data_IF_045060979545
#
_entry.id   IF_045060979545
#
_cell.length_a   1.000
_cell.length_b   1.000
_cell.length_c   1.000
_cell.angle_alpha   90.00
_cell.angle_beta   90.00
_cell.angle_gamma   90.00
#
_symmetry.space_group_name_H-M   'P 1'
#
loop_
_entity.id
_entity.type
_entity.pdbx_description
1 polymer ?
#
# COMPACT_ATOMS: atom_id res chain seq x y z
N UNK A 1 1.13 -7.69 18.24
CA UNK A 1 -0.06 -6.91 17.94
C UNK A 1 -0.55 -6.16 16.86
N UNK A 2 -0.01 -4.79 16.62
CA UNK A 2 0.36 -4.03 15.57
C UNK A 2 0.64 -4.19 14.25
N UNK A 3 1.47 -5.17 14.45
CA UNK A 3 2.02 -5.61 12.91
C UNK A 3 0.76 -6.76 12.06
N UNK A 4 0.63 -7.29 13.70
CA UNK A 4 -0.86 -8.10 12.92
C UNK A 4 -1.52 -7.40 12.13
N UNK A 5 -2.03 -6.42 12.95
CA UNK A 5 -3.57 -5.25 12.78
C UNK A 5 -2.93 -5.20 11.15
N UNK A 6 -2.09 -4.75 11.09
CA UNK A 6 -1.07 -3.34 9.74
C UNK A 6 -1.42 -4.51 8.20
N UNK A 7 -0.87 -5.87 8.92
CA UNK A 7 -1.16 -7.07 7.71
C UNK A 7 -2.17 -7.15 7.19
N UNK A 8 -3.42 -7.41 8.70
CA UNK A 8 -4.42 -8.10 8.27
C UNK A 8 -5.50 -6.70 7.88
N UNK A 9 -5.07 -5.33 7.81
CA UNK A 9 -6.38 -4.54 7.64
C UNK A 9 -6.82 -4.74 6.24
N UNK A 10 -5.93 -5.09 4.85
CA UNK A 10 -6.86 -5.14 4.14
C UNK A 10 -7.81 -5.98 4.00
N UNK A 11 -7.69 -7.21 4.71
CA UNK A 11 -8.82 -8.44 5.01
C UNK A 11 -10.18 -7.88 5.37
N UNK A 12 -9.66 -7.41 6.71
CA UNK A 12 -10.59 -6.43 7.36
C UNK A 12 -11.84 -5.37 6.84
N UNK A 13 -10.76 -4.70 5.54
CA UNK A 13 -11.47 -4.00 4.91
C UNK A 13 -12.20 -4.89 4.10
N UNK A 14 -11.70 -6.07 3.04
CA UNK A 14 -12.07 -7.26 2.51
C UNK A 14 -13.67 -7.33 2.91
N UNK A 15 -13.56 -7.71 4.34
CA UNK A 15 -15.08 -8.21 4.70
C UNK A 15 -16.23 -7.21 5.38
N UNK A 16 -15.64 -5.81 5.32
CA UNK A 16 -16.63 -4.95 5.26
C UNK A 16 -16.75 -4.49 3.98
N UNK A 17 -16.27 -4.32 2.73
CA UNK A 17 -16.54 -4.14 1.77
C UNK A 17 -17.14 -5.01 0.95
N UNK A 18 -17.26 -6.60 1.86
CA UNK A 18 -18.16 -7.57 1.13
C UNK A 18 -19.14 -7.48 1.90
N UNK A 19 -19.40 -7.27 2.95
CA UNK A 19 -20.55 -7.20 3.59
C UNK A 19 -21.83 -6.11 3.42
N UNK A 20 -20.79 -4.76 3.15
CA UNK A 20 -21.07 -3.58 2.60
C UNK A 20 -22.23 -3.92 0.93
N UNK A 21 -21.67 -4.82 0.31
CA UNK A 21 -22.07 -5.00 -1.46
C UNK A 21 -23.24 -5.70 -1.30
N UNK A 22 -23.04 -6.59 0.20
CA UNK A 22 -23.65 -8.00 -0.16
C UNK A 22 -25.48 -7.78 0.51
N UNK A 23 -25.61 -6.72 1.58
CA UNK A 23 -26.16 -6.05 2.58
C UNK A 23 -26.95 -5.10 1.53
N UNK A 24 -26.13 -4.09 0.95
CA UNK A 24 -26.91 -3.18 0.22
C UNK A 24 -27.45 -3.02 -1.12
N UNK A 25 -26.70 -4.48 -1.88
CA UNK A 25 -27.00 -4.88 -2.94
C UNK A 25 -28.94 -4.38 -3.25
N UNK A 26 -29.68 -5.74 -2.67
CA UNK A 26 -31.37 -5.64 -2.53
C UNK A 26 -31.66 -4.43 -2.51
N UNK A 27 -31.41 -3.37 -1.37
CA UNK A 27 -32.56 -2.18 -1.23
C UNK A 27 -32.29 -1.26 -2.31
N UNK A 28 -30.97 -1.07 -2.83
CA UNK A 28 -30.76 -0.26 -3.75
C UNK A 28 -31.22 -0.59 -5.08
N UNK A 29 -31.71 -1.93 -5.55
CA UNK A 29 -31.97 -1.94 -6.91
C UNK A 29 -33.53 -2.27 -6.69
N UNK A 30 -33.93 -2.66 -5.71
CA UNK A 30 -35.39 -2.03 -5.41
C UNK A 30 -35.80 -0.48 -5.43
N UNK A 31 -35.01 0.15 -4.47
CA UNK A 31 -35.05 2.09 -4.59
C UNK A 31 -35.09 1.97 -6.73
N UNK A 32 -34.29 1.65 -7.20
CA UNK A 32 -34.08 1.98 -8.78
C UNK A 32 -35.14 1.35 -9.83
N UNK A 33 -35.88 0.23 -9.03
CA UNK A 33 -37.32 -0.25 -9.97
C UNK A 33 -38.78 1.28 -9.42
N UNK A 34 -38.45 1.24 -7.78
CA UNK A 34 -39.43 2.14 -7.85
C UNK A 34 -39.74 3.92 -8.17
N UNK A 35 -38.37 4.16 -8.59
CA UNK A 35 -38.04 5.54 -9.31
C UNK A 35 -38.90 5.54 -10.55
N UNK A 36 -39.98 5.18 -11.19
CA UNK A 36 -40.36 5.66 -12.27
C UNK A 36 -40.10 7.00 -12.65
N UNK A 37 -38.37 7.62 -12.83
CA UNK A 37 -38.25 9.13 -13.72
C UNK A 37 -38.86 9.08 -14.45
N UNK A 38 -39.27 10.10 -15.11
CA UNK A 38 -39.39 10.43 -16.71
C UNK A 38 -38.14 10.68 -17.35
N UNK A 39 -37.88 9.59 -18.41
CA UNK A 39 -36.74 9.81 -19.38
C UNK A 39 -35.92 10.85 -20.23
N UNK A 40 -36.74 12.14 -20.40
CA UNK A 40 -36.45 13.61 -20.37
C UNK A 40 -35.66 14.50 -18.78
N UNK A 41 -36.34 13.93 -17.68
CA UNK A 41 -35.27 14.37 -16.25
C UNK A 41 -34.24 13.08 -16.52
N UNK A 42 -34.31 12.30 -16.56
CA UNK A 42 -33.03 10.70 -16.48
C UNK A 42 -31.95 11.33 -16.89
N UNK A 43 -31.82 11.54 -18.67
CA UNK A 43 -31.04 12.17 -19.65
C UNK A 43 -29.98 13.51 -19.04
N UNK A 44 -30.78 14.53 -18.40
CA UNK A 44 -30.26 15.64 -17.74
C UNK A 44 -29.20 15.17 -17.10
N UNK A 45 -30.53 14.99 -15.57
CA UNK A 45 -29.50 13.99 -14.37
C UNK A 45 -28.42 12.78 -14.77
N UNK A 46 -28.41 12.34 -15.73
CA UNK A 46 -27.08 11.57 -16.14
C UNK A 46 -26.16 12.35 -16.67
N UNK A 47 -25.74 13.33 -16.97
CA UNK A 47 -25.03 14.18 -18.07
C UNK A 47 -24.43 14.99 -16.88
N UNK A 48 -25.51 15.95 -16.07
CA UNK A 48 -24.55 16.12 -14.86
C UNK A 48 -24.09 15.67 -13.77
N UNK A 49 -25.05 14.57 -13.25
CA UNK A 49 -24.37 14.11 -12.19
C UNK A 49 -23.24 13.08 -12.46
N UNK A 50 -23.11 12.33 -13.72
CA UNK A 50 -22.04 11.59 -14.04
C UNK A 50 -21.20 11.94 -13.90
N UNK A 51 -20.80 13.34 -14.35
CA UNK A 51 -19.29 13.69 -14.35
C UNK A 51 -18.62 14.46 -13.18
N UNK A 52 -19.51 15.04 -12.48
CA UNK A 52 -19.45 15.17 -11.13
C UNK A 52 -19.42 14.28 -10.07
N UNK A 53 -19.99 12.70 -10.09
CA UNK A 53 -20.28 11.76 -9.69
C UNK A 53 -18.24 11.27 -10.37
N UNK A 54 -17.82 11.43 -11.30
CA UNK A 54 -16.46 10.76 -11.49
C UNK A 54 -15.46 11.54 -10.87
N UNK A 55 -15.58 13.06 -10.51
CA UNK A 55 -14.54 13.94 -9.98
C UNK A 55 -14.46 13.65 -8.67
N UNK A 56 -15.64 13.48 -8.01
CA UNK A 56 -16.03 13.51 -6.52
C UNK A 56 -15.34 12.07 -6.36
N UNK A 57 -15.46 11.03 -6.84
CA UNK A 57 -14.80 9.95 -7.13
C UNK A 57 -13.69 9.33 -6.58
N UNK A 58 -13.03 10.06 -7.78
CA UNK A 58 -11.05 10.24 -8.14
C UNK A 58 -11.14 10.81 -6.69
N UNK A 59 -11.43 12.19 -6.36
CA UNK A 59 -10.99 12.90 -5.55
C UNK A 59 -11.31 11.91 -3.99
N UNK A 60 -12.41 11.51 -3.64
CA UNK A 60 -12.41 10.24 -2.71
C UNK A 60 -11.25 9.55 -2.61
N UNK A 61 -11.15 8.74 -3.26
CA UNK A 61 -10.39 7.90 -4.05
C UNK A 61 -8.97 8.06 -3.53
N UNK A 62 -8.79 9.17 -3.89
CA UNK A 62 -7.05 9.82 -3.47
C UNK A 62 -6.89 9.89 -2.36
N UNK A 63 -7.90 10.69 -1.78
CA UNK A 63 -7.89 11.06 -0.32
C UNK A 63 -8.33 10.11 0.93
N UNK A 64 -9.18 9.36 0.82
CA UNK A 64 -9.15 7.86 1.26
C UNK A 64 -8.40 7.41 1.29
N UNK A 65 -7.83 7.04 0.29
CA UNK A 65 -6.31 5.88 -0.16
C UNK A 65 -5.21 6.80 0.12
N UNK A 66 -5.00 8.11 0.48
CA UNK A 66 -3.38 8.88 1.50
C UNK A 66 -3.61 8.41 3.24
N UNK A 67 -4.99 8.79 3.24
CA UNK A 67 -5.26 8.44 4.78
C UNK A 67 -5.29 7.06 5.57
N UNK A 68 -5.51 6.17 4.43
CA UNK A 68 -5.34 5.05 4.76
C UNK A 68 -3.82 4.17 4.70
N UNK A 69 -2.88 4.92 3.42
CA UNK A 69 -1.98 4.79 3.69
C UNK A 69 -0.50 5.42 4.62
N UNK A 70 -0.69 6.22 5.51
CA UNK A 70 -1.11 7.11 6.41
C UNK A 70 -0.78 6.31 8.21
N UNK A 71 -2.67 5.71 7.95
CA UNK A 71 -2.58 4.64 8.89
C UNK A 71 -1.73 3.72 9.01
N UNK A 72 -2.27 2.92 7.93
CA UNK A 72 -1.25 1.83 7.89
C UNK A 72 0.57 1.68 7.91
N UNK A 73 1.11 3.15 7.33
CA UNK A 73 2.45 3.58 7.66
C UNK A 73 2.59 3.52 9.19
N UNK A 74 1.97 4.40 9.86
CA UNK A 74 2.00 4.56 11.72
C UNK A 74 1.97 2.67 12.24
N UNK A 75 0.97 2.34 11.46
CA UNK A 75 0.98 0.91 12.24
C UNK A 75 2.20 0.04 12.23
N UNK A 76 2.49 0.20 11.06
CA UNK A 76 4.40 -0.58 11.06
C UNK A 76 5.05 0.40 11.57
N UNK A 77 5.51 1.18 11.48
CA UNK A 77 6.22 1.98 12.26
C UNK A 77 6.25 2.02 13.89
N UNK A 78 5.13 2.21 14.44
CA UNK A 78 4.53 1.64 15.23
C UNK A 78 5.37 0.71 16.02
N UNK A 79 4.93 -0.66 14.96
CA UNK A 79 5.50 -2.25 15.03
C UNK A 79 7.41 -2.33 15.36
N UNK A 80 7.74 -1.27 14.76
CA UNK A 80 8.90 -1.20 14.69
C UNK A 80 9.98 -1.05 16.44
N UNK A 81 8.99 -0.07 16.73
CA UNK A 81 9.21 0.45 18.12
C UNK A 81 9.16 -0.44 19.18
N UNK A 82 8.36 -1.36 19.02
CA UNK A 82 8.63 -2.46 19.95
C UNK A 82 9.66 -3.62 20.66
N UNK A 83 10.17 -3.69 19.17
CA UNK A 83 11.10 -4.81 18.79
C UNK A 83 12.18 -4.51 19.90
N UNK A 84 12.60 -5.10 21.04
CA UNK A 84 13.90 -5.11 21.70
C UNK A 84 15.12 -6.35 21.25
N UNK A 85 16.19 -5.64 20.73
CA UNK A 85 17.39 -6.64 20.51
C UNK A 85 18.11 -7.13 19.21
N UNK A 86 17.42 -5.81 18.36
CA UNK A 86 18.30 -5.77 17.21
C UNK A 86 19.01 -4.28 17.65
N UNK A 87 20.02 -3.85 16.76
CA UNK A 87 20.76 -3.08 16.22
C UNK A 87 20.06 -2.07 15.35
N UNK A 88 19.99 -2.89 13.99
CA UNK A 88 19.29 -2.21 12.87
C UNK A 88 17.98 -3.13 12.59
N UNK A 89 17.30 -2.56 12.09
CA UNK A 89 15.69 -2.97 11.52
C UNK A 89 15.29 -2.35 10.41
N UNK A 90 15.39 -2.84 9.23
CA UNK A 90 15.14 -2.44 8.79
C UNK A 90 13.69 -3.29 7.16
N UNK A 91 12.45 -2.66 7.13
CA UNK A 91 11.33 -3.78 6.41
C UNK A 91 11.01 -2.87 5.00
N UNK A 92 10.77 -3.12 4.18
CA UNK A 92 9.84 -2.96 2.80
C UNK A 92 8.42 -1.89 2.94
N UNK A 93 7.74 -2.44 4.18
CA UNK A 93 6.78 -1.94 4.92
C UNK A 93 6.93 -0.72 5.50
N UNK A 94 8.29 -0.48 6.23
CA UNK A 94 8.11 0.30 7.08
C UNK A 94 8.59 1.86 5.63
N UNK A 95 8.32 1.67 5.15
CA UNK A 95 8.58 2.82 3.64
C UNK A 95 7.25 3.36 4.07
N UNK A 96 6.92 4.98 3.76
CA UNK A 96 5.73 6.03 2.97
C UNK A 96 5.57 5.60 2.07
N UNK A 97 6.23 5.50 1.56
CA UNK A 97 6.16 5.55 -0.18
C UNK A 97 5.69 4.01 -0.16
N UNK A 98 5.64 2.42 0.08
CA UNK A 98 5.02 1.77 0.30
C UNK A 98 3.72 1.77 0.84
N UNK A 99 3.46 2.31 1.61
CA UNK A 99 2.40 2.39 2.59
C UNK A 99 1.34 3.19 2.06
N UNK A 100 1.80 4.32 1.20
CA UNK A 100 0.86 5.33 0.35
C UNK A 100 0.74 4.81 -0.73
N UNK A 101 1.24 3.91 -1.56
CA UNK A 101 1.01 3.08 -2.82
C UNK A 101 -0.19 2.32 -2.40
N UNK A 102 0.08 1.29 -1.52
CA UNK A 102 -0.93 0.51 -0.63
C UNK A 102 -2.08 1.01 -0.35
N UNK A 103 -1.93 2.05 0.08
CA UNK A 103 -3.22 3.48 1.06
C UNK A 103 -3.97 3.40 -0.66
N UNK A 104 -3.36 4.19 -1.67
CA UNK A 104 -3.94 4.30 -3.08
C UNK A 104 -4.65 3.35 -3.40
N UNK A 105 -4.39 2.42 -3.32
CA UNK A 105 -4.78 1.01 -3.93
C UNK A 105 -6.18 0.36 -3.22
N UNK A 106 -6.17 0.89 -2.01
CA UNK A 106 -7.43 0.69 -0.54
C UNK A 106 -8.15 1.68 -1.05
N UNK A 107 -7.87 2.94 -1.20
CA UNK A 107 -8.67 4.03 -1.17
C UNK A 107 -9.34 4.18 -2.38
N UNK A 108 -9.07 3.35 -3.58
CA UNK A 108 -10.61 2.89 -5.10
C UNK A 108 -11.58 1.84 -4.05
N UNK A 109 -11.80 0.66 -3.29
CA UNK A 109 -12.80 0.19 -3.08
C UNK A 109 -13.80 1.42 -2.03
N UNK A 110 -12.86 1.60 -1.06
CA UNK A 110 -13.49 2.74 0.05
C UNK A 110 -13.85 3.60 -0.76
N UNK A 111 -13.64 4.75 -1.73
CA UNK A 111 -14.42 5.50 -2.43
C UNK A 111 -15.84 5.20 -2.97
N UNK A 112 -15.74 3.67 -3.65
CA UNK A 112 -16.86 3.43 -3.75
C UNK A 112 -17.93 3.00 -3.04
N UNK A 113 -17.86 2.83 -1.89
CA UNK A 113 -18.93 2.86 0.21
C UNK A 113 -18.85 4.33 0.43
N UNK A 114 -17.74 5.28 0.43
CA UNK A 114 -18.18 6.41 0.70
C UNK A 114 -18.73 7.53 -0.20
N UNK A 115 -18.48 7.05 -1.29
CA UNK A 115 -19.44 7.88 -2.75
C UNK A 115 -20.89 7.29 -2.21
N UNK A 116 -20.90 5.95 -2.51
CA UNK A 116 -22.37 5.45 -2.71
C UNK A 116 -23.54 5.89 -1.22
N UNK A 117 -22.31 5.90 -0.11
CA UNK A 117 -23.52 6.37 1.22
C UNK A 117 -23.60 7.45 0.94
N UNK A 118 -22.81 8.61 0.40
CA UNK A 118 -22.79 10.23 0.43
C UNK A 118 -24.27 10.27 -0.46
N UNK A 119 -24.30 9.34 -1.88
CA UNK A 119 -25.07 9.72 -2.51
C UNK A 119 -26.56 9.36 -2.37
N UNK A 120 -26.81 8.43 -1.70
CA UNK A 120 -27.60 8.23 -0.69
C UNK A 120 -28.23 8.98 -0.14
N UNK A 121 -27.56 9.64 0.45
CA UNK A 121 -27.82 11.02 1.80
C UNK A 121 -28.46 12.32 1.01
N UNK A 122 -27.96 12.13 -0.27
CA UNK A 122 -28.06 13.62 -1.16
C UNK A 122 -29.81 13.28 -1.83
N UNK A 123 -30.13 12.14 -1.36
CA UNK A 123 -31.58 12.01 -2.26
C UNK A 123 -32.58 10.71 -3.23
N UNK A 124 -32.79 10.03 -2.92
CA UNK A 124 -33.34 8.93 -3.36
C UNK A 124 -33.69 9.09 -4.99
N UNK A 125 -33.87 9.88 -5.02
CA UNK A 125 -34.39 10.30 -6.84
C UNK A 125 -32.99 10.17 -7.58
N UNK A 126 -32.08 11.14 -7.27
CA UNK A 126 -30.41 11.67 -7.35
C UNK A 126 -29.49 10.01 -7.46
N UNK A 127 -30.59 9.44 -6.28
CA UNK A 127 -29.16 7.94 -6.63
C UNK A 127 -29.73 6.93 -7.70
N UNK A 128 -30.96 6.81 -7.55
CA UNK A 128 -32.06 6.24 -8.72
C UNK A 128 -31.34 6.47 -10.08
N UNK A 129 -31.33 7.22 -10.42
CA UNK A 129 -31.35 8.81 -11.72
C UNK A 129 -29.56 7.95 -11.90
N UNK A 130 -28.73 7.86 -10.83
CA UNK A 130 -27.01 7.02 -11.25
C UNK A 130 -27.09 5.88 -11.48
N UNK A 131 -27.88 4.87 -10.62
CA UNK A 131 -28.57 3.32 -11.20
C UNK A 131 -29.07 3.16 -11.94
N UNK A 132 -30.31 4.07 -12.81
CA UNK A 132 -30.77 3.83 -13.98
C UNK A 132 -29.93 4.20 -15.42
N UNK A 133 -28.98 3.69 -15.89
CA UNK A 133 -28.55 3.77 -16.64
C UNK A 133 -29.42 3.23 -17.85
N UNK A 134 -28.88 4.10 -19.38
CA UNK A 134 -30.20 3.66 -20.41
C UNK A 134 -30.55 2.34 -20.43
N UNK A 135 -30.17 1.26 -20.12
CA UNK A 135 -30.52 -0.36 -20.19
C UNK A 135 -31.24 -0.86 -18.92
N UNK A 136 -32.02 -0.01 -18.26
CA UNK A 136 -33.19 -0.85 -17.62
C UNK A 136 -32.13 -1.52 -16.41
N UNK A 137 -31.60 -0.88 -15.19
CA UNK A 137 -31.28 -1.84 -14.07
C UNK A 137 -30.10 -2.69 -14.42
N UNK A 138 -30.14 -3.34 -15.56
CA UNK A 138 -29.25 -4.32 -15.86
C UNK A 138 -27.66 -4.37 -15.72
N UNK A 139 -27.68 -3.29 -16.53
CA UNK A 139 -26.07 -2.67 -16.61
C UNK A 139 -25.59 -2.49 -15.30
N UNK A 140 -26.31 -1.41 -14.72
CA UNK A 140 -26.05 -1.18 -13.34
C UNK A 140 -25.80 -2.50 -12.37
N UNK A 141 -26.33 -3.42 -12.35
CA UNK A 141 -26.04 -4.33 -11.70
C UNK A 141 -25.04 -5.41 -11.98
N UNK A 142 -24.70 -5.41 -13.15
CA UNK A 142 -23.19 -5.78 -13.63
C UNK A 142 -21.89 -4.90 -13.48
N UNK A 143 -21.99 -3.30 -13.41
CA UNK A 143 -21.48 -2.66 -13.00
C UNK A 143 -20.90 -3.02 -11.67
N UNK A 144 -21.93 -3.17 -11.05
CA UNK A 144 -21.58 -3.03 -9.22
C UNK A 144 -20.84 -4.61 -8.97
N UNK A 145 -21.79 -5.69 -9.52
CA UNK A 145 -20.72 -6.89 -9.77
C UNK A 145 -19.52 -6.80 -10.11
N UNK A 146 -19.16 -6.31 -11.07
CA UNK A 146 -17.73 -6.15 -11.34
C UNK A 146 -16.60 -4.91 -10.72
N UNK A 147 -17.43 -4.29 -10.16
CA UNK A 147 -16.54 -3.38 -9.15
C UNK A 147 -16.76 -3.93 -7.87
N UNK A 148 -17.59 -4.65 -7.39
CA UNK A 148 -17.58 -5.59 -5.84
C UNK A 148 -16.08 -6.60 -6.12
N UNK A 149 -15.82 -7.22 -7.68
CA UNK A 149 -15.27 -8.17 -7.47
C UNK A 149 -13.45 -7.41 -7.91
N UNK A 150 -13.53 -6.18 -8.28
CA UNK A 150 -12.38 -5.34 -8.51
C UNK A 150 -12.09 -5.43 -6.76
N UNK A 151 -12.73 -4.46 -6.36
CA UNK A 151 -12.69 -4.39 -4.88
C UNK A 151 -12.15 -5.57 -4.32
N UNK A 152 -12.65 -6.36 -4.21
CA UNK A 152 -12.43 -7.87 -3.35
C UNK A 152 -10.73 -8.46 -3.40
N UNK A 153 -10.69 -8.23 -5.47
CA UNK A 153 -9.44 -8.84 -5.37
C UNK A 153 -7.94 -7.62 -5.21
N UNK A 154 -8.54 -6.70 -4.95
CA UNK A 154 -7.64 -5.40 -4.60
C UNK A 154 -6.80 -5.79 -3.06
N UNK A 155 -8.09 -6.22 -2.25
CA UNK A 155 -7.58 -6.17 -1.22
C UNK A 155 -7.23 -7.46 -0.93
N UNK A 156 -7.44 -8.25 -1.76
CA UNK A 156 -6.43 -9.54 -1.29
C UNK A 156 -5.17 -9.42 -2.10
N UNK A 157 -4.94 -8.39 -2.84
CA UNK A 157 -3.80 -8.11 -4.09
C UNK A 157 -3.18 -7.54 -2.81
N UNK A 158 -3.22 -6.37 -1.94
CA UNK A 158 -2.34 -5.76 -0.94
C UNK A 158 -2.26 -6.53 0.29
N UNK A 159 -3.30 -7.37 0.62
CA UNK A 159 -3.07 -8.02 1.66
C UNK A 159 -1.57 -9.28 1.38
N UNK A 160 -1.55 -9.63 -0.08
CA UNK A 160 -0.57 -10.17 -0.46
C UNK A 160 0.70 -9.50 -0.74
N UNK A 161 0.76 -8.31 -0.76
CA UNK A 161 1.93 -7.36 -0.88
C UNK A 161 2.50 -7.27 0.64
N UNK A 162 1.41 -7.02 1.13
CA UNK A 162 1.58 -6.81 3.05
C UNK A 162 2.99 -7.73 3.64
N UNK A 163 2.46 -8.81 3.29
CA UNK A 163 2.96 -10.47 3.86
C UNK A 163 4.15 -10.07 2.76
N UNK A 164 4.33 -10.37 1.91
CA UNK A 164 5.70 -10.00 0.79
C UNK A 164 6.29 -8.67 1.78
N UNK A 165 5.72 -7.47 1.44
CA UNK A 165 6.79 -6.27 2.14
C UNK A 165 7.05 -6.65 3.87
N UNK A 166 6.54 -7.04 4.66
CA UNK A 166 6.87 -7.41 6.13
C UNK A 166 7.47 -9.02 6.15
N UNK A 167 7.63 -9.87 5.50
CA UNK A 167 8.86 -10.50 5.29
C UNK A 167 10.13 -9.82 4.68
N UNK A 168 10.21 -8.88 3.69
CA UNK A 168 11.18 -8.78 2.95
C UNK A 168 11.75 -7.65 4.49
N UNK A 169 12.96 -8.08 5.06
CA UNK A 169 13.42 -7.44 5.92
C UNK A 169 15.45 -7.42 5.63
N UNK A 170 15.75 -6.56 6.58
CA UNK A 170 17.23 -6.56 6.87
C UNK A 170 17.26 -6.19 8.63
N UNK A 171 17.77 -7.30 9.20
CA UNK A 171 17.87 -7.24 10.63
C UNK A 171 19.82 -7.45 11.05
N UNK A 172 20.47 -6.31 11.80
CA UNK A 172 21.89 -6.58 12.34
C UNK A 172 21.72 -6.98 13.88
N UNK A 173 22.37 -7.83 14.13
CA UNK A 173 22.15 -8.03 15.80
C UNK A 173 23.73 -7.64 16.11
N UNK A 174 24.30 -7.99 17.45
CA UNK A 174 25.20 -7.97 17.54
C UNK A 174 26.52 -9.14 16.86
N UNK A 175 26.16 -10.26 16.44
CA UNK A 175 26.80 -11.39 16.05
C UNK A 175 26.21 -12.04 14.26
N UNK A 176 25.09 -11.29 14.08
CA UNK A 176 24.73 -11.73 12.47
C UNK A 176 23.70 -10.64 11.96
N UNK A 177 24.27 -10.74 10.63
CA UNK A 177 22.89 -9.97 9.43
C UNK A 177 22.07 -11.21 8.88
N UNK A 178 20.95 -10.47 9.33
CA UNK A 178 19.25 -11.96 8.43
C UNK A 178 18.95 -10.60 7.86
N UNK A 179 19.00 -11.76 6.16
CA UNK A 179 17.82 -10.74 5.61
C UNK A 179 17.31 -11.46 4.75
N UNK A 180 16.13 -10.99 3.89
CA UNK A 180 15.44 -11.77 3.23
C UNK A 180 14.51 -10.86 1.97
N UNK A 181 15.22 -11.34 1.03
CA UNK A 181 15.05 -10.19 -0.45
C UNK A 181 13.35 -11.01 -0.90
N UNK A 182 13.19 -9.89 -1.30
CA UNK A 182 11.24 -10.21 -1.77
C UNK A 182 11.18 -11.20 -2.66
N UNK A 183 12.22 -11.70 -3.28
CA UNK A 183 12.03 -12.94 -4.29
C UNK A 183 12.37 -14.36 -3.76
N UNK A 184 12.75 -14.09 -1.88
CA UNK A 184 13.65 -15.56 -1.59
C UNK A 184 12.52 -15.47 -0.16
N UNK A 185 12.18 -17.38 -0.61
CA UNK A 185 11.33 -17.64 0.49
C UNK A 185 11.68 -18.02 1.53
N UNK A 186 13.09 -17.95 2.03
CA UNK A 186 13.90 -18.08 2.88
C UNK A 186 14.65 -16.90 3.32
N UNK A 187 15.20 -16.64 4.94
CA UNK A 187 16.04 -15.47 5.23
C UNK A 187 16.86 -16.05 5.09
N UNK A 188 18.16 -15.75 4.86
CA UNK A 188 19.72 -15.69 5.14
C UNK A 188 20.32 -14.96 6.31
N UNK A 189 20.85 -16.24 6.70
CA UNK A 189 21.71 -15.38 8.13
C UNK A 189 23.15 -15.62 7.73
N UNK A 190 24.23 -14.41 7.49
CA UNK A 190 25.64 -14.27 7.60
C UNK A 190 26.12 -13.73 8.85
N UNK A 191 27.13 -14.27 9.87
CA UNK A 191 27.71 -13.68 10.89
C UNK A 191 28.55 -12.43 9.99
N UNK A 192 28.68 -11.70 11.04
CA UNK A 192 29.01 -10.27 10.97
C UNK A 192 30.77 -10.24 10.74
N UNK A 193 31.01 -11.38 11.34
CA UNK A 193 32.73 -11.55 11.13
C UNK A 193 32.93 -11.81 9.89
N UNK A 194 32.29 -12.47 9.40
CA UNK A 194 32.21 -12.60 7.59
C UNK A 194 32.32 -10.92 6.57
N UNK A 195 31.90 -10.72 7.17
CA UNK A 195 31.86 -9.27 5.86
C UNK A 195 33.30 -8.60 5.78
N UNK A 196 33.61 -9.11 4.21
CA UNK A 196 34.95 -8.55 4.08
C UNK A 196 35.26 -6.92 3.77
N UNK A 197 33.89 -6.04 3.44
CA UNK A 197 34.57 -4.51 3.05
C UNK A 197 33.04 -4.33 2.76
N UNK A 198 32.66 -2.56 2.93
CA UNK A 198 31.45 -2.05 2.20
C UNK A 198 31.77 -1.29 1.41
N UNK A 199 30.71 -1.46 0.06
CA UNK A 199 30.79 -0.36 -0.94
C UNK A 199 29.44 0.11 -0.87
N UNK A 200 30.16 1.95 -0.98
CA UNK A 200 29.02 2.78 -1.26
C UNK A 200 28.90 3.36 -2.39
N UNK A 201 27.63 3.45 -2.92
CA UNK A 201 27.40 3.61 -4.68
C UNK A 201 25.90 4.28 -4.31
N UNK A 202 25.96 5.54 -5.39
CA UNK A 202 25.02 6.58 -5.76
C UNK A 202 24.23 5.56 -6.72
N UNK A 203 22.97 6.15 -6.88
CA UNK A 203 21.86 5.93 -7.83
C UNK A 203 21.17 7.34 -8.04
N UNK A 204 21.91 7.67 -9.36
CA UNK A 204 20.91 9.10 -9.55
C UNK A 204 19.43 9.24 -10.49
N UNK A 205 18.48 9.24 -9.93
CA UNK A 205 17.62 10.04 -10.09
C UNK A 205 17.43 11.32 -11.15
N UNK A 206 17.22 11.27 -12.07
CA UNK A 206 17.15 12.59 -12.88
C UNK A 206 15.81 12.68 -13.27
N UNK A 207 14.87 14.03 -12.46
CA UNK A 207 13.70 13.92 -12.45
C UNK A 207 13.45 15.35 -12.94
N UNK A 208 11.94 15.73 -13.40
CA UNK A 208 12.14 17.11 -14.26
C UNK A 208 12.49 17.99 -13.09
N UNK A 209 12.53 17.77 -11.86
CA UNK A 209 12.91 18.83 -10.68
C UNK A 209 14.34 19.06 -10.20
N UNK A 210 14.86 18.47 -11.12
CA UNK A 210 16.61 18.42 -11.25
C UNK A 210 16.96 16.95 -10.33
N UNK A 211 18.56 16.99 -9.92
CA UNK A 211 19.51 14.92 -9.90
C UNK A 211 19.04 15.38 -8.71
N UNK A 212 18.76 14.01 -8.59
CA UNK A 212 18.58 13.85 -6.86
C UNK A 212 20.08 12.26 -7.01
N UNK A 213 20.50 12.39 -5.77
CA UNK A 213 21.51 11.21 -5.94
C UNK A 213 20.89 10.44 -4.35
N UNK A 214 21.01 9.26 -4.39
CA UNK A 214 20.92 8.24 -3.40
C UNK A 214 21.58 7.41 -2.86
N UNK A 215 21.91 7.61 -1.99
CA UNK A 215 23.40 6.72 -1.45
C UNK A 215 23.08 5.29 -0.59
N UNK A 216 23.44 3.81 -1.72
CA UNK A 216 22.92 2.70 -0.89
C UNK A 216 24.40 2.23 -0.50
N UNK A 217 24.19 0.73 0.14
CA UNK A 217 25.22 0.26 0.52
C UNK A 217 25.16 -1.17 0.26
N UNK A 218 26.44 -1.58 -0.30
CA UNK A 218 27.06 -3.37 -0.69
C UNK A 218 27.64 -3.81 0.48
N UNK A 219 26.80 -4.70 1.03
CA UNK A 219 27.40 -5.55 1.94
C UNK A 219 28.20 -6.54 1.53
N UNK A 220 29.72 -6.64 0.92
CA UNK A 220 30.40 -7.80 0.75
C UNK A 220 31.18 -8.84 1.44
N UNK A 221 30.82 -9.85 1.61
CA UNK A 221 31.14 -11.00 2.55
C UNK A 221 32.42 -11.54 2.04
N UNK A 222 33.03 -12.21 3.12
CA UNK A 222 34.31 -13.16 2.22
C UNK A 222 34.53 -13.98 1.37
N UNK A 223 33.04 -15.05 1.58
CA UNK A 223 32.54 -16.05 0.52
C UNK A 223 32.23 -15.33 -1.06
N UNK A 224 32.67 -13.86 -0.88
CA UNK A 224 32.30 -13.24 -2.28
C UNK A 224 30.88 -13.10 -2.66
N UNK A 225 29.98 -13.32 -1.69
CA UNK A 225 28.50 -12.84 -1.87
C UNK A 225 28.36 -11.11 -1.52
N UNK A 226 27.71 -10.40 -2.48
CA UNK A 226 27.19 -9.33 -2.47
C UNK A 226 25.94 -8.99 -1.69
N UNK A 227 25.45 -8.60 -0.56
CA UNK A 227 24.18 -7.74 -0.01
C UNK A 227 23.88 -6.65 -0.62
N UNK A 228 23.08 -6.29 -1.34
CA UNK A 228 22.41 -4.72 -2.20
C UNK A 228 21.12 -4.56 -1.25
N UNK A 229 21.73 -3.47 -0.42
CA UNK A 229 20.73 -2.88 0.39
C UNK A 229 19.52 -1.86 -0.52
N UNK A 230 19.71 -1.52 -1.61
CA UNK A 230 18.60 -0.85 -2.31
C UNK A 230 17.21 -0.76 -1.86
N UNK A 231 16.43 -2.33 -2.05
CA UNK A 231 15.12 -2.99 -1.64
C UNK A 231 15.17 -3.20 -0.14
N UNK A 232 16.08 -2.81 0.52
CA UNK A 232 16.32 -3.16 1.82
C UNK A 232 16.03 -2.45 3.07
N UNK A 233 16.60 -1.46 2.52
CA UNK A 233 17.31 -0.12 3.65
C UNK A 233 16.91 1.29 2.54
N UNK A 234 15.87 2.40 3.38
CA UNK A 234 15.54 3.44 2.50
C UNK A 234 17.06 4.06 2.33
N UNK A 235 17.36 4.96 1.64
CA UNK A 235 18.58 5.81 1.34
C UNK A 235 18.90 7.05 2.55
N UNK A 236 17.52 7.07 2.81
CA UNK A 236 17.45 7.98 4.49
C UNK A 236 18.24 7.05 5.63
N UNK A 237 18.10 6.20 5.59
CA UNK A 237 18.33 5.48 6.76
C UNK A 237 20.00 4.45 6.49
N UNK A 238 20.40 4.50 4.97
CA UNK A 238 21.64 4.27 4.80
C UNK A 238 23.00 4.40 5.65
N UNK A 239 22.80 5.76 6.24
CA UNK A 239 23.95 6.14 7.30
C UNK A 239 23.57 5.39 8.52
N UNK A 240 23.11 5.50 8.76
CA UNK A 240 22.03 4.77 9.84
C UNK A 240 22.75 3.41 10.17
N UNK A 241 22.41 2.47 8.93
CA UNK A 241 22.99 0.82 9.02
C UNK A 241 24.59 0.94 8.82
N UNK A 242 25.37 2.26 8.08
CA UNK A 242 26.70 2.20 8.32
C UNK A 242 27.14 2.29 9.74
N UNK A 243 26.31 3.58 10.29
CA UNK A 243 26.74 3.68 12.01
C UNK A 243 27.01 2.35 12.58
N UNK A 244 25.54 1.70 12.68
CA UNK A 244 25.67 0.58 13.45
C UNK A 244 26.42 -0.85 13.11
N UNK A 245 26.83 -0.88 11.45
CA UNK A 245 27.89 -1.84 11.42
C UNK A 245 29.28 -1.62 11.80
N UNK A 246 29.82 -0.62 11.56
CA UNK A 246 30.67 0.02 12.19
C UNK A 246 31.12 0.18 13.58
N UNK A 247 29.81 0.17 14.61
CA UNK A 247 30.31 0.11 16.16
C UNK A 247 30.00 -1.58 16.19
N UNK A 248 29.72 -2.54 15.17
CA UNK A 248 29.96 -4.24 15.94
C UNK A 248 30.92 -4.51 15.32
N UNK A 249 31.35 -4.43 14.00
CA UNK A 249 32.33 -4.98 13.17
C UNK A 249 33.78 -4.10 13.54
N UNK A 250 33.97 -2.76 14.29
CA UNK A 250 34.60 -2.49 14.56
C UNK A 250 35.25 -1.02 13.39
N UNK A 251 36.11 -0.04 14.25
CA UNK A 251 35.87 1.32 13.20
C UNK A 251 37.28 1.16 11.78
N UNK A 252 37.82 -0.30 11.94
CA UNK A 252 38.86 -0.66 10.50
C UNK A 252 37.51 -1.01 9.24
N UNK A 253 36.33 -0.78 9.37
CA UNK A 253 35.16 -1.20 8.28
C UNK A 253 35.40 -0.45 6.53
N UNK A 254 36.05 -0.99 5.84
CA UNK A 254 36.69 0.27 4.77
C UNK A 254 35.08 0.20 3.83
N UNK A 255 34.97 1.39 3.55
CA UNK A 255 34.14 1.66 2.60
C UNK A 255 34.62 2.14 1.50
N UNK A 256 34.47 1.22 0.19
CA UNK A 256 35.34 1.58 -1.07
C UNK A 256 33.61 2.54 -1.36
N UNK A 257 34.15 3.53 -2.05
CA UNK A 257 33.31 4.23 -2.75
C UNK A 257 33.36 3.86 -4.37
N UNK A 258 32.31 3.12 -5.48
CA UNK A 258 32.73 2.76 -6.56
C UNK A 258 31.52 3.46 -7.43
#
# INVERSE_FOLDING_TARGET
>A
MTTLIAILFPLILLVIIYRYFWVIKEPLFKLAEIARIDASRLERYQKDIGFKYKSIYLIVSIISGVIVGLIQYSLFSLSVSFRSGYLFESRMSDSLGYSLMTGLLLGFPLAVIICTVFMRMLGKERFAALLSMKDGGVAVQKWFSWIGKISISTCVFVFLLNLVAYSTHLVVTEEQISYRRWRSFLATSTNIDQIDHLRSFSIIDITDSGRMEREFLQIVFEDGKILNTVYLVSAARTQELIAVLKTVYGHDLEIKKV
#
